data_IF_502621548046
#
_entry.id   IF_502621548046
#
_cell.length_a   1.000
_cell.length_b   1.000
_cell.length_c   1.000
_cell.angle_alpha   90.00
_cell.angle_beta   90.00
_cell.angle_gamma   90.00
#
_symmetry.space_group_name_H-M   'P 1'
#
loop_
_entity.id
_entity.type
_entity.pdbx_description
1 polymer ?
#
# COMPACT_ATOMS: atom_id res chain seq x y z
N UNK A 1 -10.24 -27.32 32.54
CA UNK A 1 -10.46 -25.82 32.23
C UNK A 1 -9.55 -25.71 31.35
N UNK A 2 -9.79 -26.18 30.20
CA UNK A 2 -8.78 -26.15 28.93
C UNK A 2 -8.85 -25.60 27.54
N UNK A 3 -10.69 -25.87 27.37
CA UNK A 3 -11.28 -26.08 25.71
C UNK A 3 -11.93 -24.90 25.50
N UNK A 4 -11.70 -23.71 26.43
CA UNK A 4 -12.06 -22.23 25.74
C UNK A 4 -10.71 -21.44 25.26
N UNK A 5 -9.11 -21.78 24.77
CA UNK A 5 -8.51 -20.61 24.64
C UNK A 5 -7.95 -20.91 23.05
N UNK A 6 -8.16 -22.42 22.85
CA UNK A 6 -8.51 -22.50 21.04
C UNK A 6 -9.27 -21.79 20.27
N UNK A 7 -10.23 -20.97 20.47
CA UNK A 7 -11.33 -20.60 19.88
C UNK A 7 -11.23 -19.10 19.41
N UNK A 8 -9.93 -18.28 20.63
CA UNK A 8 -9.73 -17.07 20.64
C UNK A 8 -8.13 -16.72 19.68
N UNK A 9 -7.38 -17.25 19.72
CA UNK A 9 -6.27 -17.21 18.90
C UNK A 9 -6.89 -17.29 17.70
N UNK A 10 -7.72 -17.91 16.77
CA UNK A 10 -8.07 -18.10 15.33
C UNK A 10 -8.43 -16.80 15.07
N UNK A 11 -9.58 -16.14 16.00
CA UNK A 11 -9.80 -14.74 15.50
C UNK A 11 -9.45 -13.26 15.79
N UNK A 12 -8.11 -14.06 16.60
CA UNK A 12 -6.69 -12.87 16.45
C UNK A 12 -6.19 -13.05 15.51
N UNK A 13 -5.53 -14.10 14.79
CA UNK A 13 -4.64 -14.25 13.88
C UNK A 13 -5.37 -13.70 12.53
N UNK A 14 -6.59 -13.80 12.48
CA UNK A 14 -7.56 -13.08 11.54
C UNK A 14 -7.30 -12.10 11.38
N UNK A 15 -7.99 -11.12 12.64
CA UNK A 15 -7.61 -9.69 12.40
C UNK A 15 -6.34 -9.13 12.62
N UNK A 16 -5.15 -10.24 12.69
CA UNK A 16 -3.65 -9.62 11.97
C UNK A 16 -3.40 -9.81 10.54
N UNK A 17 -3.81 -10.48 9.99
CA UNK A 17 -3.60 -10.78 8.61
C UNK A 17 -5.08 -9.92 7.58
N UNK A 18 -6.21 -9.56 8.48
CA UNK A 18 -6.63 -8.80 7.73
C UNK A 18 -5.99 -7.72 7.77
N UNK A 19 -5.50 -6.81 8.66
CA UNK A 19 -5.08 -5.85 9.10
C UNK A 19 -3.85 -5.39 7.99
N UNK A 20 -2.98 -6.57 8.06
CA UNK A 20 -2.05 -6.29 7.29
C UNK A 20 -2.05 -6.50 5.83
N UNK A 21 -3.27 -6.90 5.19
CA UNK A 21 -3.61 -7.30 3.58
C UNK A 21 -4.33 -5.76 3.72
N UNK A 22 -5.25 -5.17 3.93
CA UNK A 22 -5.33 -3.99 3.76
C UNK A 22 -4.69 -2.64 4.51
N UNK A 23 -3.84 -2.77 5.06
CA UNK A 23 -2.44 -1.58 5.05
C UNK A 23 -1.55 -2.06 3.45
N UNK A 24 -1.09 -3.25 3.27
CA UNK A 24 -1.08 -3.41 1.70
C UNK A 24 -2.00 -2.86 0.67
N UNK A 25 -2.92 -3.22 0.96
CA UNK A 25 -3.62 -2.87 -0.74
C UNK A 25 -3.89 -1.22 -0.67
N UNK A 26 -3.96 -0.62 0.80
CA UNK A 26 -3.92 1.13 0.69
C UNK A 26 -2.69 1.52 0.23
N UNK A 27 -1.50 0.65 0.54
CA UNK A 27 -0.35 1.39 -0.02
C UNK A 27 -0.39 1.25 -0.85
N UNK A 28 -0.54 0.00 -1.64
CA UNK A 28 -0.48 -0.60 -3.17
C UNK A 28 -1.47 0.27 -3.91
N UNK A 29 -2.82 0.63 -3.63
CA UNK A 29 -3.31 1.41 -4.53
C UNK A 29 -3.18 2.91 -4.21
N UNK A 30 -2.17 3.37 -3.31
CA UNK A 30 -1.58 4.60 -3.61
C UNK A 30 -0.53 4.81 -4.52
N UNK A 31 0.51 3.36 -4.62
CA UNK A 31 1.76 3.61 -5.43
C UNK A 31 1.46 3.46 -6.68
N UNK A 32 -0.09 2.51 -7.30
CA UNK A 32 -0.67 2.75 -8.15
C UNK A 32 -1.44 3.62 -8.51
N UNK A 33 -1.78 4.67 -8.32
CA UNK A 33 -2.24 5.98 -8.37
C UNK A 33 -1.15 6.86 -8.51
N UNK A 34 -0.27 6.97 -8.16
CA UNK A 34 0.99 7.86 -8.15
C UNK A 34 1.94 7.42 -9.51
N UNK A 35 1.81 6.61 -9.92
CA UNK A 35 2.41 5.73 -11.02
C UNK A 35 1.58 6.21 -12.59
N UNK A 36 0.26 5.62 -12.19
CA UNK A 36 -0.37 6.00 -13.31
C UNK A 36 -0.44 7.79 -13.82
N UNK A 37 -0.77 8.43 -12.06
CA UNK A 37 -0.38 9.88 -12.77
C UNK A 37 0.77 10.25 -13.45
N UNK A 38 1.94 9.67 -13.04
CA UNK A 38 3.13 10.05 -13.98
C UNK A 38 3.00 9.32 -15.20
N UNK A 39 2.55 8.43 -15.44
CA UNK A 39 2.05 7.50 -16.96
C UNK A 39 1.24 8.59 -17.50
N UNK A 40 0.13 9.25 -16.69
CA UNK A 40 -0.35 10.30 -17.79
C UNK A 40 -0.08 11.54 -18.49
N UNK A 41 1.34 12.10 -17.23
CA UNK A 41 1.97 13.13 -17.55
C UNK A 41 2.71 12.85 -18.88
N UNK A 42 3.49 11.60 -18.44
CA UNK A 42 4.10 11.15 -20.26
C UNK A 42 3.68 11.06 -21.26
N UNK A 43 2.48 10.35 -21.25
CA UNK A 43 0.98 10.32 -21.88
C UNK A 43 0.73 11.96 -22.98
N UNK A 44 0.61 12.92 -22.26
CA UNK A 44 0.30 14.06 -22.54
C UNK A 44 1.36 15.03 -22.74
N UNK A 45 2.56 14.59 -22.31
CA UNK A 45 3.89 15.02 -22.95
C UNK A 45 4.23 14.89 -24.28
N UNK A 46 4.06 13.36 -24.74
CA UNK A 46 4.25 12.71 -25.85
C UNK A 46 2.85 13.40 -26.98
N UNK A 47 1.97 13.39 -26.57
CA UNK A 47 0.75 14.45 -27.31
C UNK A 47 1.38 15.77 -28.19
N UNK A 48 1.72 16.02 -27.11
CA UNK A 48 2.45 17.70 -27.25
C UNK A 48 3.50 17.51 -28.36
N UNK A 49 4.22 16.68 -27.85
CA UNK A 49 5.64 16.43 -28.98
C UNK A 49 5.13 16.02 -30.51
N UNK A 50 4.13 14.87 -30.03
CA UNK A 50 3.23 14.57 -31.93
C UNK A 50 2.37 15.90 -32.49
N UNK A 51 1.81 16.58 -31.65
CA UNK A 51 0.92 17.94 -32.20
C UNK A 51 2.02 18.87 -32.52
N UNK A 52 3.30 19.12 -31.61
CA UNK A 52 4.87 19.95 -32.35
C UNK A 52 5.30 19.34 -33.77
N UNK A 53 5.04 18.39 -33.45
CA UNK A 53 5.96 17.73 -35.04
C UNK A 53 5.07 17.29 -36.05
N UNK A 54 3.91 17.43 -36.19
CA UNK A 54 3.04 17.59 -37.08
C UNK A 54 2.70 19.24 -37.83
N UNK A 55 2.81 19.72 -36.69
CA UNK A 55 2.84 21.36 -37.28
C UNK A 55 4.08 21.79 -37.90
N UNK A 56 4.97 21.58 -37.50
CA UNK A 56 6.45 21.57 -38.24
C UNK A 56 6.33 20.97 -39.34
N UNK A 57 5.64 19.75 -39.71
CA UNK A 57 6.23 18.95 -41.10
C UNK A 57 4.81 19.86 -42.18
N UNK A 58 3.55 20.55 -41.12
CA UNK A 58 2.94 21.61 -42.19
C UNK A 58 3.07 23.20 -42.42
N UNK A 59 4.38 23.44 -41.74
CA UNK A 59 4.85 24.96 -41.91
C UNK A 59 6.24 24.75 -42.65
N UNK A 60 6.97 23.02 -43.10
CA UNK A 60 7.46 22.98 -44.23
C UNK A 60 7.05 22.40 -45.34
N UNK A 61 5.45 22.13 -45.09
CA UNK A 61 4.91 22.09 -46.56
C UNK A 61 3.68 23.71 -46.82
N UNK A 62 4.55 24.78 -46.68
CA UNK A 62 4.43 26.08 -46.52
C UNK A 62 2.98 26.34 -46.44
N UNK A 63 2.50 25.68 -45.12
CA UNK A 63 1.11 26.47 -44.60
C UNK A 63 1.33 26.86 -42.73
N UNK A 64 1.31 28.12 -42.52
CA UNK A 64 1.08 28.32 -41.43
C UNK A 64 -0.25 28.03 -41.23
N UNK A 65 0.12 27.23 -39.93
CA UNK A 65 -1.88 26.78 -39.14
C UNK A 65 -1.45 27.29 -37.45
N UNK A 66 -2.54 27.56 -36.94
CA UNK A 66 -2.29 28.43 -36.03
C UNK A 66 -3.36 27.17 -34.78
N UNK A 67 -2.31 27.34 -33.71
CA UNK A 67 -2.43 26.43 -32.64
C UNK A 67 -4.26 25.18 -32.13
N UNK A 68 -4.74 26.22 -32.40
CA UNK A 68 -6.23 26.11 -31.92
C UNK A 68 -6.44 25.39 -33.46
N UNK A 69 -6.87 25.74 -34.61
CA UNK A 69 -6.78 25.58 -36.30
C UNK A 69 -6.04 23.95 -36.34
N UNK A 70 -4.79 23.85 -35.66
CA UNK A 70 -4.26 22.60 -35.73
C UNK A 70 -5.12 21.45 -34.58
N UNK A 71 -5.21 22.11 -33.75
CA UNK A 71 -6.01 21.17 -32.67
C UNK A 71 -7.83 20.31 -33.09
N UNK A 72 -8.25 21.64 -33.88
CA UNK A 72 -9.55 20.91 -34.54
C UNK A 72 -9.49 20.02 -35.53
N UNK A 73 -8.38 19.89 -36.36
CA UNK A 73 -7.93 19.13 -37.40
C UNK A 73 -7.73 17.85 -36.69
N UNK A 74 -6.98 17.63 -35.41
CA UNK A 74 -6.58 16.55 -34.58
C UNK A 74 -7.78 15.97 -34.25
N UNK A 75 -8.78 16.55 -33.56
CA UNK A 75 -9.86 16.20 -32.65
C UNK A 75 -11.17 15.89 -33.81
N UNK A 76 -10.93 16.19 -35.23
CA UNK A 76 -11.88 15.91 -35.75
C UNK A 76 -11.49 14.45 -36.98
N UNK A 77 -10.99 13.80 -36.15
CA UNK A 77 -10.24 12.26 -36.41
C UNK A 77 -10.41 12.00 -37.99
N UNK A 78 -10.37 13.00 -38.94
CA UNK A 78 -10.12 12.32 -40.30
C UNK A 78 -9.18 12.49 -41.04
N UNK A 79 -8.19 11.58 -41.16
CA UNK A 79 -6.88 11.63 -41.80
C UNK A 79 -6.73 12.19 -42.78
N UNK A 80 -7.79 12.58 -43.88
CA UNK A 80 -7.90 12.86 -45.06
C UNK A 80 -7.80 14.77 -44.68
N UNK A 81 -8.01 15.25 -43.74
CA UNK A 81 -8.26 16.62 -43.42
C UNK A 81 -6.39 17.02 -44.18
N UNK A 82 -5.51 16.17 -43.57
CA UNK A 82 -4.00 16.34 -43.98
C UNK A 82 -3.59 16.19 -45.47
N UNK A 83 -4.55 15.28 -45.83
CA UNK A 83 -3.95 14.83 -47.24
C UNK A 83 -4.52 15.84 -48.24
N UNK A 84 -5.55 16.99 -47.78
CA UNK A 84 -6.65 17.84 -48.57
C UNK A 84 -5.85 19.22 -48.88
N UNK A 85 -5.33 19.19 -47.42
CA UNK A 85 -4.39 20.25 -47.63
C UNK A 85 -2.95 20.20 -47.61
N UNK A 86 -2.46 19.42 -47.93
CA UNK A 86 -0.82 19.46 -48.57
C UNK A 86 -1.04 19.35 -49.78
N UNK A 87 -0.10 20.08 -50.89
CA UNK A 87 0.02 20.06 -52.22
C UNK A 87 0.94 18.44 -52.68
N UNK A 88 0.33 17.75 -52.77
CA UNK A 88 1.47 16.63 -53.08
C UNK A 88 2.46 16.62 -54.08
N UNK A 89 2.58 17.50 -54.70
CA UNK A 89 3.16 17.67 -56.06
C UNK A 89 4.71 17.30 -56.36
N UNK A 90 4.90 17.37 -55.35
CA UNK A 90 6.50 16.79 -54.40
C UNK A 90 6.93 15.95 -53.53
N UNK A 91 7.82 15.42 -53.61
CA UNK A 91 8.58 13.98 -52.87
C UNK A 91 8.80 13.81 -51.61
N UNK A 92 8.86 15.24 -51.27
CA UNK A 92 8.70 15.88 -50.05
C UNK A 92 7.39 15.91 -49.27
N UNK A 93 6.49 16.92 -50.10
CA UNK A 93 5.17 16.99 -49.49
C UNK A 93 4.50 15.25 -49.28
N UNK A 94 4.60 14.46 -49.93
CA UNK A 94 4.58 12.88 -49.54
C UNK A 94 5.00 12.35 -48.58
N UNK A 95 6.24 12.68 -48.39
CA UNK A 95 6.92 12.60 -47.06
C UNK A 95 6.68 13.28 -45.85
N UNK A 96 6.57 14.72 -46.12
CA UNK A 96 6.02 15.33 -44.95
C UNK A 96 4.50 14.59 -44.37
N UNK A 97 3.49 14.47 -45.38
CA UNK A 97 1.97 13.67 -45.11
C UNK A 97 2.23 12.43 -44.91
N UNK A 98 3.13 11.67 -45.15
CA UNK A 98 3.08 10.26 -44.12
C UNK A 98 3.45 10.20 -42.92
N UNK A 99 4.58 11.22 -42.44
CA UNK A 99 5.28 11.67 -40.83
C UNK A 99 3.60 12.11 -40.26
N UNK A 100 2.90 12.84 -40.93
CA UNK A 100 1.64 13.27 -40.20
C UNK A 100 0.84 12.41 -39.66
N UNK A 101 0.39 11.50 -41.21
CA UNK A 101 -0.53 10.46 -40.93
C UNK A 101 -0.19 9.73 -39.63
N UNK A 102 1.37 9.15 -39.54
CA UNK A 102 2.35 8.13 -38.98
C UNK A 102 1.86 9.05 -37.64
N UNK A 103 2.02 10.43 -36.92
CA UNK A 103 1.66 11.37 -35.70
C UNK A 103 1.02 11.27 -35.32
N UNK A 104 -0.29 11.17 -36.44
CA UNK A 104 -1.79 11.38 -35.43
C UNK A 104 -2.17 9.48 -35.14
N UNK A 105 -2.00 9.39 -36.32
CA UNK A 105 -2.60 7.37 -35.65
C UNK A 105 -1.65 7.42 -34.06
N UNK A 106 -0.27 7.58 -33.69
CA UNK A 106 -0.02 7.68 -32.65
C UNK A 106 -0.60 8.72 -31.36
N UNK A 107 -1.65 9.55 -31.88
CA UNK A 107 -2.14 10.55 -30.88
C UNK A 107 -3.59 9.74 -31.04
N UNK A 108 -4.15 8.77 -32.05
CA UNK A 108 -5.01 8.02 -31.83
C UNK A 108 -5.52 7.41 -30.78
N UNK A 109 -3.99 6.77 -30.82
CA UNK A 109 -3.78 5.27 -29.89
C UNK A 109 -3.76 6.13 -28.60
N UNK A 110 -2.89 7.00 -28.41
CA UNK A 110 -2.95 7.55 -26.73
C UNK A 110 -4.23 7.93 -26.30
N UNK A 111 -5.05 8.55 -26.92
CA UNK A 111 -7.02 9.02 -26.48
C UNK A 111 -7.21 7.72 -26.22
N UNK A 112 -6.95 6.77 -27.03
CA UNK A 112 -7.75 5.52 -26.12
C UNK A 112 -7.02 4.81 -25.13
N UNK A 113 -5.49 5.29 -24.88
CA UNK A 113 -5.18 4.51 -23.79
C UNK A 113 -5.62 5.69 -22.80
N UNK A 114 -5.42 7.13 -22.89
CA UNK A 114 -5.88 8.28 -21.81
C UNK A 114 -7.24 7.90 -21.36
N UNK A 115 -8.27 7.44 -21.96
CA UNK A 115 -9.65 7.16 -21.72
C UNK A 115 -9.66 5.95 -20.97
N UNK A 116 -8.71 4.48 -21.50
CA UNK A 116 -8.77 3.61 -19.98
C UNK A 116 -8.26 4.36 -18.58
N UNK A 117 -7.03 5.35 -19.13
CA UNK A 117 -6.93 5.52 -17.78
C UNK A 117 -7.92 6.65 -16.90
N UNK A 118 -8.35 6.97 -17.49
CA UNK A 118 -9.55 8.54 -16.96
C UNK A 118 -10.78 7.11 -16.35
N UNK A 119 -10.98 5.43 -16.91
CA UNK A 119 -12.07 5.15 -16.46
C UNK A 119 -11.33 3.99 -15.14
N UNK A 120 -10.10 3.88 -15.20
CA UNK A 120 -9.27 3.85 -13.52
C UNK A 120 -9.29 4.15 -12.74
N UNK A 121 -9.11 5.91 -13.06
CA UNK A 121 -9.00 6.90 -12.30
C UNK A 121 -10.33 7.09 -11.25
N UNK A 122 -11.39 6.66 -12.36
CA UNK A 122 -12.95 6.86 -11.95
C UNK A 122 -12.81 5.61 -10.58
N UNK A 123 -12.70 4.30 -11.07
CA UNK A 123 -12.85 3.67 -10.23
C UNK A 123 -11.81 3.56 -8.73
N UNK A 124 -10.93 4.17 -9.26
CA UNK A 124 -10.09 4.64 -8.33
C UNK A 124 -10.40 5.54 -7.39
N UNK A 125 -10.92 6.58 -7.40
CA UNK A 125 -11.25 7.73 -6.65
C UNK A 125 -12.81 7.20 -6.15
N UNK A 126 -13.63 6.19 -6.21
CA UNK A 126 -14.57 5.78 -5.09
C UNK A 126 -13.69 4.63 -4.61
N UNK A 127 -13.36 4.17 -4.62
CA UNK A 127 -12.66 3.34 -3.94
C UNK A 127 -11.30 3.73 -3.00
N UNK A 128 -11.07 5.25 -2.67
CA UNK A 128 -10.38 5.93 -1.92
C UNK A 128 -10.86 6.52 -1.37
N UNK A 129 -12.24 7.49 -1.81
CA UNK A 129 -13.34 7.66 -1.04
C UNK A 129 -13.70 6.76 -0.12
N UNK A 130 -14.56 5.53 -0.01
CA UNK A 130 -14.61 4.53 0.21
C UNK A 130 -13.78 4.10 1.57
N UNK A 131 -12.24 4.34 1.30
CA UNK A 131 -11.15 3.85 2.08
C UNK A 131 -10.81 4.83 3.60
N UNK A 132 -11.10 6.38 3.27
CA UNK A 132 -10.93 7.09 4.12
C UNK A 132 -10.74 6.96 5.36
N UNK A 133 -12.17 6.88 6.16
CA UNK A 133 -12.03 6.26 7.52
C UNK A 133 -11.83 5.02 7.88
N UNK A 134 -10.56 4.13 7.18
CA UNK A 134 -10.97 3.11 7.38
C UNK A 134 -9.21 2.52 7.79
N UNK A 135 -8.42 3.36 6.68
CA UNK A 135 -7.09 3.22 6.93
C UNK A 135 -6.22 3.95 8.62
N UNK A 136 -7.00 5.06 8.37
CA UNK A 136 -6.17 5.91 10.15
C UNK A 136 -7.25 5.07 11.26
N UNK A 137 -7.91 4.28 11.31
CA UNK A 137 -8.44 3.13 12.09
C UNK A 137 -7.06 2.19 12.34
N UNK A 138 -6.40 1.28 11.26
CA UNK A 138 -5.55 0.66 10.90
C UNK A 138 -4.13 0.54 11.55
N UNK A 139 -3.36 2.49 11.47
CA UNK A 139 -2.41 2.77 11.72
C UNK A 139 -2.66 3.02 13.61
N UNK A 140 -3.83 3.35 13.66
CA UNK A 140 -4.10 3.51 15.37
C UNK A 140 -3.76 1.98 15.89
N UNK A 141 -4.66 1.34 15.16
CA UNK A 141 -4.68 -0.46 16.00
C UNK A 141 -3.19 -0.99 15.53
N UNK A 142 -2.32 -0.93 14.88
CA UNK A 142 -1.00 -1.54 15.13
C UNK A 142 -0.39 -0.31 15.75
N UNK A 143 -0.64 0.91 15.71
CA UNK A 143 0.49 1.40 17.53
C UNK A 143 0.00 0.89 18.35
N UNK A 144 -1.38 0.66 18.70
CA UNK A 144 -2.02 0.00 19.67
C UNK A 144 -0.98 -1.45 20.24
N UNK A 145 -1.00 -2.22 19.17
CA UNK A 145 -0.89 -3.70 19.17
C UNK A 145 0.78 -3.57 19.12
N UNK A 146 1.69 -2.79 18.98
CA UNK A 146 2.68 -2.87 19.56
C UNK A 146 2.94 -2.27 20.94
N UNK A 147 2.14 -1.14 21.20
CA UNK A 147 1.95 -0.82 23.03
C UNK A 147 1.55 -2.07 23.50
N UNK A 148 1.04 -2.65 23.17
CA UNK A 148 0.08 -3.85 24.12
C UNK A 148 1.37 -5.02 24.26
N UNK A 149 2.21 -4.96 22.99
CA UNK A 149 3.43 -6.37 22.99
C UNK A 149 4.41 -5.66 23.95
N UNK A 150 4.80 -4.45 23.95
CA UNK A 150 5.76 -4.00 24.87
C UNK A 150 5.60 -3.86 26.02
N UNK A 151 4.07 -3.98 26.42
CA UNK A 151 3.52 -3.87 27.96
C UNK A 151 3.64 -5.34 28.22
N UNK A 152 3.11 -6.50 27.36
CA UNK A 152 3.10 -7.69 27.74
C UNK A 152 5.24 -8.26 27.98
N UNK A 153 5.83 -7.92 27.32
CA UNK A 153 6.76 -7.88 27.07
C UNK A 153 7.90 -7.16 28.85
N UNK A 154 6.79 -6.27 29.14
CA UNK A 154 7.64 -5.65 30.48
C UNK A 154 7.12 -6.50 31.73
N UNK A 155 5.46 -7.06 31.46
CA UNK A 155 4.85 -7.84 32.67
C UNK A 155 5.15 -9.02 32.69
N UNK A 156 5.86 -9.62 31.75
CA UNK A 156 6.56 -11.11 31.34
C UNK A 156 8.17 -11.11 32.36
N UNK A 157 8.39 -10.24 32.20
CA UNK A 157 9.62 -9.56 32.74
C UNK A 157 9.63 -9.70 34.51
N UNK A 158 8.77 -8.87 34.28
CA UNK A 158 7.86 -9.01 36.08
C UNK A 158 7.92 -10.11 36.89
N UNK A 159 7.15 -11.22 35.83
CA UNK A 159 6.42 -12.21 36.65
C UNK A 159 7.66 -12.97 36.75
N UNK A 160 8.69 -13.47 36.01
CA UNK A 160 9.63 -14.34 36.02
C UNK A 160 10.21 -13.45 37.34
N UNK A 161 10.66 -12.40 37.67
CA UNK A 161 11.33 -11.50 38.99
C UNK A 161 10.50 -12.15 40.11
N UNK A 162 8.97 -12.06 39.92
CA UNK A 162 8.52 -12.52 41.36
C UNK A 162 8.77 -13.91 41.28
N UNK A 163 8.13 -14.66 40.20
CA UNK A 163 8.40 -16.14 40.57
C UNK A 163 9.77 -17.15 41.06
N UNK A 164 11.54 -16.19 40.64
CA UNK A 164 12.42 -16.32 41.25
C UNK A 164 12.36 -16.14 42.62
N UNK A 165 12.26 -14.62 42.89
CA UNK A 165 11.70 -14.65 44.67
C UNK A 165 10.59 -15.20 45.64
N UNK A 166 9.64 -15.35 45.00
CA UNK A 166 8.58 -16.20 45.52
C UNK A 166 9.52 -18.03 45.42
N UNK A 167 10.41 -18.40 45.14
CA UNK A 167 10.99 -19.57 45.14
C UNK A 167 11.87 -19.86 46.02
N UNK A 168 12.55 -18.43 46.06
CA UNK A 168 13.54 -18.64 47.32
C UNK A 168 13.11 -18.47 48.69
N UNK A 169 11.90 -17.50 48.79
CA UNK A 169 10.68 -17.70 49.75
C UNK A 169 10.29 -19.30 50.59
N UNK A 170 9.81 -19.57 49.51
CA UNK A 170 9.21 -20.96 50.11
C UNK A 170 10.38 -22.14 50.43
N UNK A 171 11.33 -22.00 50.06
CA UNK A 171 12.88 -22.70 50.50
C UNK A 171 12.95 -22.23 51.81
N UNK A 172 12.93 -20.69 51.83
CA UNK A 172 13.22 -20.46 53.33
C UNK A 172 11.81 -20.64 54.69
N UNK A 173 11.03 -20.58 53.79
CA UNK A 173 9.45 -21.06 54.78
C UNK A 173 9.53 -23.00 55.19
N UNK A 174 10.07 -23.21 54.18
CA UNK A 174 10.23 -24.79 54.27
C UNK A 174 11.32 -25.35 55.47
N UNK A 175 12.70 -24.81 55.14
CA UNK A 175 13.17 -24.76 56.37
C UNK A 175 13.11 -24.46 57.84
N UNK A 176 12.06 -23.35 57.89
CA UNK A 176 11.56 -22.51 58.92
C UNK A 176 10.47 -23.63 59.77
N UNK A 177 9.80 -24.25 59.11
CA UNK A 177 9.15 -25.39 59.34
C UNK A 177 9.48 -26.69 59.83
N UNK A 178 10.79 -26.94 58.85
CA UNK A 178 11.70 -28.16 58.95
C UNK A 178 12.08 -28.37 60.71
N UNK A 179 12.85 -26.82 61.02
CA UNK A 179 13.06 -26.68 62.61
C UNK A 179 12.27 -26.48 63.64
N UNK A 180 10.96 -26.29 63.39
CA UNK A 180 10.05 -26.27 64.32
C UNK A 180 9.78 -27.63 64.45
N UNK A 181 9.87 -28.42 63.12
CA UNK A 181 9.00 -29.93 63.93
C UNK A 181 10.75 -30.63 64.46
N UNK A 182 11.52 -30.64 64.34
CA UNK A 182 12.27 -30.75 64.33
C UNK A 182 12.25 -30.60 66.15
N UNK A 183 12.62 -29.32 66.44
CA UNK A 183 11.99 -28.84 67.94
C UNK A 183 10.92 -29.59 68.84
N UNK A 184 9.64 -29.84 67.92
CA UNK A 184 8.63 -30.62 68.59
C UNK A 184 9.12 -31.86 68.92
N UNK A 185 9.51 -32.65 67.63
CA UNK A 185 9.83 -34.05 68.09
C UNK A 185 10.85 -33.95 69.26
N UNK A 186 11.96 -33.09 69.36
CA UNK A 186 12.96 -33.44 69.95
C UNK A 186 12.68 -33.00 71.93
N UNK A 187 11.19 -32.50 72.19
CA UNK A 187 11.06 -32.01 73.62
C UNK A 187 9.61 -33.02 73.54
N UNK A 188 9.49 -34.01 72.58
CA UNK A 188 8.28 -35.00 73.00
C UNK A 188 9.15 -36.15 73.17
N UNK A 189 10.39 -36.87 72.91
CA UNK A 189 11.43 -37.45 72.94
C UNK A 189 12.37 -37.25 74.53
N UNK A 190 12.16 -35.97 74.37
CA UNK A 190 13.27 -35.98 76.11
C UNK A 190 12.02 -35.95 77.33
N UNK A 191 10.43 -35.95 76.53
CA UNK A 191 9.70 -36.23 77.45
C UNK A 191 8.91 -37.63 78.08
N UNK A 192 9.38 -38.55 76.88
CA UNK A 192 9.39 -39.87 77.60
C UNK A 192 10.69 -40.22 77.94
N UNK A 193 10.18 -40.38 79.65
CA UNK A 193 11.45 -40.97 80.62
C UNK A 193 10.84 -42.41 79.80
N UNK A 194 12.14 -43.34 79.51
CA UNK A 194 12.26 -44.51 79.68
C UNK A 194 12.72 -44.80 78.17
N UNK A 195 13.90 -45.21 77.64
CA UNK A 195 14.87 -46.07 77.33
C UNK A 195 15.91 -45.83 78.61
#
# INVERSE_FOLDING_TARGET
>A
MEMNIEYDENSDRTSADLRIRKTQYSTISRNFIEVMTDYNKAQVAFRDACKNRIKRQMEIAERKISNEELEDMLESGNPAIFTQEIMTDTQQAKQSLADIEARHQDIMKLEKSIKELHDMFMDMAMLVESQGEMIDRIEYNVEQAVDYIESAKADTKKAVKYQSSARKKMIIIGICVAILICIIVGTIVGMVPGI
#
